data_IF_015890997157
#
_entry.id   IF_015890997157
#
_cell.length_a   1.000
_cell.length_b   1.000
_cell.length_c   1.000
_cell.angle_alpha   90.00
_cell.angle_beta   90.00
_cell.angle_gamma   90.00
#
_symmetry.space_group_name_H-M   'P 1'
#
loop_
_entity.id
_entity.type
_entity.pdbx_description
1 polymer ?
#
# COMPACT_ATOMS: atom_id res chain seq x y z
N UNK A 1 60.85 56.97 -7.84
CA UNK A 1 61.19 56.32 -9.34
C UNK A 1 59.65 55.43 -9.40
N UNK A 2 58.64 56.22 -9.21
CA UNK A 2 57.70 56.66 -9.95
C UNK A 2 56.84 56.01 -10.78
N UNK A 3 55.35 55.91 -10.45
CA UNK A 3 54.00 56.38 -10.92
C UNK A 3 54.07 56.26 -12.54
N UNK A 4 53.16 55.42 -13.37
CA UNK A 4 51.45 55.47 -12.74
C UNK A 4 50.83 54.69 -13.76
N UNK A 5 49.81 54.85 -13.92
CA UNK A 5 48.24 55.30 -15.04
C UNK A 5 48.56 54.43 -16.13
N UNK A 6 47.38 53.46 -16.01
CA UNK A 6 46.20 54.02 -17.01
C UNK A 6 46.06 53.12 -18.32
N UNK A 7 45.40 52.34 -18.53
CA UNK A 7 44.25 52.29 -19.58
C UNK A 7 44.34 52.14 -21.54
N UNK A 8 43.23 51.54 -21.69
CA UNK A 8 43.12 51.90 -22.94
C UNK A 8 43.17 50.25 -24.09
N UNK A 9 42.96 49.54 -25.34
CA UNK A 9 41.60 50.31 -25.79
C UNK A 9 41.11 48.45 -26.69
N UNK A 10 39.66 48.22 -26.36
CA UNK A 10 39.39 47.31 -27.53
C UNK A 10 40.25 46.60 -28.80
N UNK A 11 39.36 45.80 -28.90
CA UNK A 11 39.23 45.03 -29.92
C UNK A 11 38.92 42.93 -30.28
N UNK A 12 37.53 43.02 -30.59
CA UNK A 12 37.54 41.58 -31.48
C UNK A 12 37.74 40.64 -31.26
N UNK A 13 36.77 39.51 -31.01
CA UNK A 13 36.30 38.41 -31.58
C UNK A 13 36.64 37.55 -32.79
N UNK A 14 36.16 36.65 -33.23
CA UNK A 14 35.95 35.74 -33.02
C UNK A 14 36.46 34.14 -33.08
N UNK A 15 34.97 32.66 -32.45
CA UNK A 15 34.68 31.59 -32.82
C UNK A 15 35.69 30.61 -31.47
N UNK A 16 34.43 30.33 -30.45
CA UNK A 16 33.72 28.89 -30.56
C UNK A 16 33.71 28.26 -29.66
N UNK A 17 32.90 27.95 -28.76
CA UNK A 17 32.57 26.51 -29.13
C UNK A 17 31.12 26.82 -28.26
N UNK A 18 29.89 26.18 -28.58
CA UNK A 18 28.89 25.73 -28.49
C UNK A 18 28.96 25.09 -27.02
N UNK A 19 27.63 24.95 -26.23
CA UNK A 19 27.07 23.94 -25.01
C UNK A 19 25.93 24.65 -24.88
N UNK A 20 25.11 24.15 -24.82
CA UNK A 20 23.44 23.95 -24.73
C UNK A 20 22.77 24.48 -23.57
N UNK A 21 22.17 25.46 -24.18
CA UNK A 21 20.49 25.76 -23.50
C UNK A 21 20.19 24.97 -22.40
N UNK A 22 20.37 25.09 -21.37
CA UNK A 22 19.34 24.17 -20.47
C UNK A 22 17.98 24.73 -20.35
N UNK A 23 17.01 23.99 -20.98
CA UNK A 23 15.65 24.56 -20.93
C UNK A 23 15.31 24.32 -19.15
N UNK A 24 15.40 25.59 -18.71
CA UNK A 24 14.21 25.63 -17.20
C UNK A 24 13.39 24.85 -17.13
N UNK A 25 13.46 24.41 -15.61
CA UNK A 25 12.16 23.85 -15.32
C UNK A 25 10.92 24.29 -15.58
N UNK A 26 10.04 22.88 -16.15
CA UNK A 26 8.41 23.32 -16.22
C UNK A 26 8.53 23.25 -15.23
N UNK A 27 7.87 23.78 -14.31
CA UNK A 27 7.10 23.86 -12.96
C UNK A 27 5.67 23.24 -13.41
N UNK A 28 5.62 21.86 -12.98
CA UNK A 28 3.92 21.36 -13.31
C UNK A 28 3.43 22.17 -12.19
N UNK A 29 2.59 22.56 -12.16
CA UNK A 29 1.52 23.18 -11.41
C UNK A 29 0.94 22.16 -11.49
N UNK A 30 0.78 21.51 -10.62
CA UNK A 30 -0.35 20.08 -10.35
C UNK A 30 -1.58 21.31 -9.97
N UNK A 31 -2.38 21.92 -10.60
CA UNK A 31 -3.65 21.94 -10.44
C UNK A 31 -4.15 21.40 -9.06
N UNK A 32 -4.48 22.21 -7.92
CA UNK A 32 -5.13 20.83 -7.05
C UNK A 32 -6.88 20.67 -7.21
N UNK A 33 -7.51 21.42 -7.96
CA UNK A 33 -8.72 21.03 -8.82
C UNK A 33 -8.83 19.70 -9.62
N UNK A 34 -7.79 19.69 -10.50
CA UNK A 34 -7.58 18.53 -11.40
C UNK A 34 -7.05 17.30 -10.66
N UNK A 35 -6.90 17.18 -9.61
CA UNK A 35 -6.44 16.09 -8.73
C UNK A 35 -8.00 15.69 -7.87
N UNK A 36 -8.77 16.60 -6.96
CA UNK A 36 -9.83 16.61 -7.00
C UNK A 36 -10.78 15.56 -7.82
N UNK A 37 -11.29 16.25 -9.08
CA UNK A 37 -11.72 15.65 -10.32
C UNK A 37 -11.36 14.02 -10.53
N UNK A 38 -10.19 14.32 -10.61
CA UNK A 38 -9.39 12.72 -10.80
C UNK A 38 -10.00 11.88 -10.00
N UNK A 39 -9.98 12.19 -8.60
CA UNK A 39 -10.46 11.36 -7.67
C UNK A 39 -11.71 11.38 -7.24
N UNK A 40 -12.94 12.42 -8.05
CA UNK A 40 -14.21 12.30 -8.32
C UNK A 40 -14.70 11.31 -9.70
N UNK A 41 -13.91 11.20 -10.51
CA UNK A 41 -14.08 10.22 -11.69
C UNK A 41 -13.75 8.89 -11.46
N UNK A 42 -12.96 8.19 -10.50
CA UNK A 42 -12.81 7.17 -9.85
C UNK A 42 -14.10 6.48 -8.72
N UNK A 43 -14.04 7.64 -8.27
CA UNK A 43 -15.56 6.89 -6.84
C UNK A 43 -16.74 7.22 -7.61
N UNK A 44 -16.98 7.95 -9.50
CA UNK A 44 -17.84 7.74 -10.16
C UNK A 44 -17.93 6.52 -10.75
N UNK A 45 -16.54 6.36 -10.98
CA UNK A 45 -16.64 4.87 -11.76
C UNK A 45 -17.19 3.80 -10.78
N UNK A 46 -16.97 3.54 -9.37
CA UNK A 46 -17.41 2.87 -8.22
C UNK A 46 -19.05 2.90 -8.10
N UNK A 47 -19.61 3.66 -8.55
CA UNK A 47 -21.24 4.00 -8.11
C UNK A 47 -22.47 3.12 -9.31
N UNK A 48 -21.74 2.42 -10.54
CA UNK A 48 -22.25 2.34 -11.65
C UNK A 48 -22.36 0.73 -12.10
N UNK A 49 -21.38 -0.36 -11.41
CA UNK A 49 -21.45 -1.60 -11.61
C UNK A 49 -21.96 -2.43 -10.67
N UNK A 50 -22.39 -1.71 -10.26
CA UNK A 50 -23.82 -3.00 -9.44
C UNK A 50 -24.45 -4.08 -9.96
N UNK A 51 -24.46 -4.01 -11.16
CA UNK A 51 -25.80 -4.91 -11.83
C UNK A 51 -25.42 -6.09 -13.24
N UNK A 52 -23.81 -5.81 -13.64
CA UNK A 52 -23.72 -6.23 -14.75
C UNK A 52 -22.65 -7.45 -14.62
N UNK A 53 -22.14 -8.37 -13.15
CA UNK A 53 -21.42 -9.73 -13.22
C UNK A 53 -22.48 -10.55 -12.96
N UNK A 54 -23.56 -10.80 -13.48
CA UNK A 54 -24.84 -11.80 -13.23
C UNK A 54 -25.53 -11.73 -14.92
N UNK A 55 -24.81 -11.95 -15.86
CA UNK A 55 -25.24 -12.22 -17.08
C UNK A 55 -25.45 -12.66 -18.07
N UNK A 56 -24.30 -13.53 -17.99
CA UNK A 56 -24.09 -14.57 -19.00
C UNK A 56 -23.93 -15.68 -18.66
N UNK A 57 -24.71 -16.90 -18.40
CA UNK A 57 -25.47 -17.21 -19.72
C UNK A 57 -26.75 -18.27 -18.85
N UNK A 58 -27.93 -18.76 -18.98
CA UNK A 58 -28.62 -19.84 -19.48
C UNK A 58 -28.89 -20.22 -20.51
N UNK A 59 -28.67 -21.68 -20.37
CA UNK A 59 -30.18 -22.33 -20.88
C UNK A 59 -30.90 -23.47 -19.68
N UNK A 60 -31.72 -23.23 -19.52
CA UNK A 60 -32.62 -24.00 -18.25
C UNK A 60 -32.62 -25.44 -18.55
N UNK A 61 -32.37 -26.60 -17.57
CA UNK A 61 -33.02 -27.68 -17.57
C UNK A 61 -32.84 -27.88 -16.08
N UNK A 62 -33.90 -28.89 -15.29
CA UNK A 62 -34.41 -28.51 -14.10
C UNK A 62 -33.66 -29.81 -13.13
N UNK A 63 -32.64 -29.30 -12.30
CA UNK A 63 -32.25 -30.03 -11.65
C UNK A 63 -32.05 -29.37 -10.04
N UNK A 64 -33.37 -30.25 -9.03
CA UNK A 64 -32.63 -30.05 -7.83
C UNK A 64 -32.62 -28.84 -6.70
N UNK A 65 -33.03 -27.96 -6.63
CA UNK A 65 -33.07 -27.50 -5.30
C UNK A 65 -32.91 -28.01 -4.55
N UNK A 66 -31.25 -27.55 -3.69
CA UNK A 66 -31.05 -27.79 -2.32
C UNK A 66 -29.19 -27.47 -1.95
N UNK A 67 -28.62 -27.20 -3.29
CA UNK A 67 -27.56 -27.08 -2.89
C UNK A 67 -26.92 -25.51 -3.27
N UNK A 68 -27.05 -24.67 -3.53
CA UNK A 68 -26.55 -23.32 -3.61
C UNK A 68 -26.03 -22.23 -2.38
N UNK A 69 -26.67 -22.69 -1.57
CA UNK A 69 -26.82 -22.04 -0.68
C UNK A 69 -25.18 -22.52 0.49
N UNK A 70 -24.80 -23.40 1.01
CA UNK A 70 -23.50 -23.81 0.84
C UNK A 70 -22.26 -23.58 0.80
N UNK A 71 -22.27 -23.57 -0.91
CA UNK A 71 -21.40 -22.93 -1.75
C UNK A 71 -20.53 -21.55 -1.56
N UNK A 72 -21.68 -20.78 -1.45
CA UNK A 72 -21.57 -19.11 -0.80
C UNK A 72 -21.17 -19.21 0.49
N UNK A 73 -21.43 -20.12 1.53
CA UNK A 73 -20.62 -19.48 2.72
C UNK A 73 -19.75 -20.16 2.83
N UNK A 74 -19.25 -21.62 2.24
CA UNK A 74 -18.01 -22.21 1.95
C UNK A 74 -16.84 -21.28 1.48
N UNK A 75 -17.54 -20.56 0.25
CA UNK A 75 -16.27 -19.52 0.16
C UNK A 75 -16.62 -18.19 0.61
N UNK A 76 -16.81 -17.90 1.43
CA UNK A 76 -16.73 -16.50 2.16
C UNK A 76 -16.02 -16.88 3.08
N UNK A 77 -15.92 -18.31 3.86
CA UNK A 77 -14.94 -18.78 4.60
C UNK A 77 -13.61 -18.96 4.54
N UNK A 78 -13.36 -19.50 3.06
CA UNK A 78 -12.35 -19.58 2.96
C UNK A 78 -11.28 -18.46 2.76
N UNK A 79 -12.47 -17.47 2.01
CA UNK A 79 -11.44 -16.28 1.63
C UNK A 79 -11.40 -15.15 3.23
N UNK A 80 -11.97 -15.75 3.94
CA UNK A 80 -12.27 -14.72 4.99
C UNK A 80 -10.95 -15.99 5.45
N UNK A 81 -10.51 -17.23 5.50
CA UNK A 81 -8.92 -18.04 6.36
C UNK A 81 -7.87 -17.24 5.45
N UNK A 82 -7.82 -17.15 3.96
CA UNK A 82 -6.71 -16.73 3.37
C UNK A 82 -6.43 -15.47 3.52
N UNK A 83 -7.63 -14.50 3.88
CA UNK A 83 -6.95 -12.82 4.32
C UNK A 83 -6.28 -13.01 5.69
N UNK A 84 -7.17 -13.94 6.72
CA UNK A 84 -6.49 -14.19 8.03
C UNK A 84 -4.88 -14.52 8.01
N UNK A 85 -4.83 -15.72 7.20
CA UNK A 85 -3.40 -15.80 6.78
C UNK A 85 -2.44 -14.62 5.90
N UNK A 86 -2.68 -13.92 5.29
CA UNK A 86 -1.64 -12.85 5.12
C UNK A 86 -1.90 -11.82 6.12
N UNK A 87 -2.99 -11.53 6.63
CA UNK A 87 -2.39 -10.98 8.08
C UNK A 87 -1.56 -11.77 8.98
N UNK A 88 -1.83 -12.28 9.44
CA UNK A 88 -0.69 -13.43 10.47
C UNK A 88 0.49 -13.40 9.98
N UNK A 89 0.79 -13.19 8.10
CA UNK A 89 2.08 -13.07 7.72
C UNK A 89 2.60 -12.15 8.24
N UNK A 90 1.82 -10.62 8.00
CA UNK A 90 1.82 -9.41 8.04
C UNK A 90 2.68 -8.97 9.23
N UNK A 91 1.89 -9.68 10.54
CA UNK A 91 2.43 -9.12 11.85
C UNK A 91 3.30 -9.71 12.50
N UNK A 92 3.63 -11.24 11.67
CA UNK A 92 5.28 -11.56 11.93
C UNK A 92 5.91 -11.21 10.97
N UNK A 93 6.19 -10.27 10.32
CA UNK A 93 6.88 -9.87 9.16
C UNK A 93 6.75 -8.08 9.69
N UNK A 94 6.32 -7.84 10.70
CA UNK A 94 6.05 -5.93 10.89
C UNK A 94 6.74 -5.34 10.84
N UNK A 95 8.12 -5.47 11.29
CA UNK A 95 9.81 -4.65 10.82
C UNK A 95 10.32 -4.29 9.27
N UNK A 96 9.13 -5.48 8.10
CA UNK A 96 9.37 -5.53 7.35
C UNK A 96 8.98 -6.68 6.03
N UNK A 97 7.65 -5.51 6.11
CA UNK A 97 5.98 -6.02 5.20
C UNK A 97 6.10 -6.09 3.72
N UNK A 98 7.62 -6.62 3.28
CA UNK A 98 7.21 -6.58 2.15
C UNK A 98 7.72 -8.34 1.34
N UNK A 99 6.83 -8.69 1.70
CA UNK A 99 7.13 -10.35 0.58
C UNK A 99 8.28 -10.28 -0.31
N UNK A 100 8.77 -11.33 -0.64
CA UNK A 100 9.46 -11.41 -1.61
C UNK A 100 8.48 -12.16 -2.81
N UNK A 101 9.15 -12.39 -4.15
CA UNK A 101 7.90 -12.47 -4.77
C UNK A 101 8.13 -14.11 -5.40
N UNK A 102 8.72 -15.35 -4.23
CA UNK A 102 8.14 -16.57 -4.20
C UNK A 102 7.25 -16.26 -2.57
N UNK A 103 7.49 -15.68 -1.87
CA UNK A 103 6.63 -15.68 -0.41
C UNK A 103 5.03 -14.97 -1.16
N UNK A 104 4.93 -14.39 -1.67
CA UNK A 104 3.93 -13.38 -2.74
C UNK A 104 3.06 -14.47 -3.39
N UNK A 105 4.04 -15.53 -4.18
CA UNK A 105 3.02 -16.79 -5.16
C UNK A 105 2.71 -17.87 -4.28
N UNK A 106 3.31 -18.42 -2.99
CA UNK A 106 2.99 -19.18 -2.22
C UNK A 106 1.67 -18.71 -1.03
N UNK A 107 1.91 -17.36 -0.76
CA UNK A 107 0.36 -16.93 -0.08
C UNK A 107 -0.75 -16.34 -0.86
N UNK A 108 -0.22 -16.50 -2.22
CA UNK A 108 -1.63 -16.38 -3.56
C UNK A 108 -2.32 -17.66 -3.14
N UNK A 109 -1.46 -18.70 -3.49
CA UNK A 109 -2.00 -20.30 -3.75
C UNK A 109 -2.18 -20.54 -2.02
N UNK A 110 -2.41 -20.11 -1.33
CA UNK A 110 -2.88 -20.38 0.39
C UNK A 110 -4.26 -19.69 0.36
N UNK A 111 -4.41 -18.35 0.44
CA UNK A 111 -5.24 -17.17 -0.10
C UNK A 111 -6.52 -17.85 -1.40
N UNK A 112 -6.42 -18.22 -1.93
CA UNK A 112 -7.05 -19.09 -3.38
C UNK A 112 -7.26 -17.57 -4.11
N UNK A 113 -6.05 -16.70 -4.30
CA UNK A 113 -5.87 -15.54 -5.11
C UNK A 113 -5.12 -14.92 -5.84
N UNK A 114 -5.00 -13.92 -6.66
CA UNK A 114 -3.81 -13.84 -7.20
C UNK A 114 -2.26 -12.99 -6.63
N UNK A 115 -1.19 -13.34 -6.41
CA UNK A 115 -0.35 -12.59 -6.32
C UNK A 115 -0.18 -10.98 -6.65
N UNK A 116 -0.98 -10.70 -7.19
CA UNK A 116 -1.19 -9.14 -7.71
C UNK A 116 -2.40 -8.55 -6.31
N UNK A 117 -3.17 -9.38 -6.15
CA UNK A 117 -3.97 -8.81 -5.07
C UNK A 117 -3.25 -9.04 -3.58
N UNK A 118 -2.56 -9.96 -3.71
CA UNK A 118 -1.72 -9.96 -2.85
C UNK A 118 -0.73 -8.68 -2.35
N UNK A 119 -0.36 -8.50 -3.39
CA UNK A 119 0.75 -7.36 -3.26
C UNK A 119 -0.15 -5.41 -2.90
N UNK A 120 -1.37 -5.87 -3.25
CA UNK A 120 -2.61 -4.76 -3.72
C UNK A 120 -3.06 -5.08 -2.39
N UNK A 121 -3.31 -5.83 -1.39
CA UNK A 121 -3.37 -6.12 0.14
C UNK A 121 -2.56 -5.31 0.84
N UNK A 122 -1.39 -6.17 0.56
CA UNK A 122 0.07 -5.54 1.53
C UNK A 122 0.37 -3.89 1.12
N UNK A 123 -0.30 -3.36 0.68
CA UNK A 123 -0.15 -1.85 -0.26
C UNK A 123 -0.83 -1.03 0.57
N UNK A 124 -1.84 -1.81 0.81
CA UNK A 124 -2.97 -1.03 1.36
C UNK A 124 -2.97 -1.16 2.65
N UNK A 125 -2.35 -2.11 3.34
CA UNK A 125 -2.48 -2.23 4.84
C UNK A 125 -1.24 -1.21 5.41
N UNK A 126 0.11 -1.64 4.73
CA UNK A 126 0.97 -0.48 5.06
C UNK A 126 0.28 1.18 4.62
N UNK A 127 -0.14 1.21 4.47
CA UNK A 127 -0.80 2.65 3.83
C UNK A 127 -1.75 2.51 5.58
N UNK A 128 -2.95 2.06 5.81
CA UNK A 128 -4.15 2.26 6.25
C UNK A 128 -4.07 1.89 7.66
N UNK A 129 -2.79 0.80 8.10
CA UNK A 129 -2.77 0.43 9.58
C UNK A 129 -1.60 1.94 10.20
N UNK A 130 -0.72 2.75 9.64
CA UNK A 130 -0.02 3.56 9.95
C UNK A 130 1.59 3.20 9.54
N UNK A 131 1.30 1.83 9.28
CA UNK A 131 2.85 1.44 9.58
C UNK A 131 4.11 2.30 8.89
N UNK A 132 3.74 3.08 7.21
CA UNK A 132 4.83 3.88 7.25
C UNK A 132 4.76 4.96 7.57
N UNK A 133 3.68 5.61 8.66
CA UNK A 133 4.62 6.65 9.25
C UNK A 133 5.01 6.23 10.64
N UNK A 134 5.21 5.01 11.26
CA UNK A 134 5.53 5.01 12.30
C UNK A 134 6.84 4.51 11.86
N UNK A 135 7.32 3.56 10.63
CA UNK A 135 8.60 3.42 10.39
C UNK A 135 9.35 4.61 10.28
N UNK A 136 8.44 5.88 9.42
CA UNK A 136 9.55 7.24 10.02
C UNK A 136 9.51 7.86 11.09
N UNK A 137 8.69 8.25 11.82
CA UNK A 137 9.02 8.73 12.79
C UNK A 137 10.11 7.72 13.73
N UNK A 138 9.37 6.78 14.02
CA UNK A 138 10.56 5.75 15.32
C UNK A 138 11.22 4.75 14.61
N UNK A 139 11.11 4.68 13.70
CA UNK A 139 11.90 3.49 12.84
C UNK A 139 13.10 3.76 12.07
N UNK A 140 13.60 5.12 11.98
CA UNK A 140 14.75 5.60 11.31
C UNK A 140 14.69 5.49 9.95
N UNK A 141 13.89 5.08 8.96
CA UNK A 141 13.07 4.88 7.60
C UNK A 141 14.00 3.50 7.26
N UNK A 142 14.53 2.67 8.42
CA UNK A 142 15.23 1.38 7.76
C UNK A 142 14.60 0.15 8.54
N UNK A 143 14.92 -0.83 7.74
CA UNK A 143 14.42 -2.05 8.14
C UNK A 143 14.95 -2.46 9.46
N UNK A 144 16.34 -2.01 10.11
CA UNK A 144 17.04 -2.39 11.38
C UNK A 144 16.67 -1.55 12.20
N UNK A 145 15.90 -0.08 12.10
CA UNK A 145 15.48 0.99 13.18
C UNK A 145 13.92 0.02 13.44
N UNK A 146 13.06 0.01 12.31
CA UNK A 146 11.85 -1.04 12.45
C UNK A 146 12.00 -1.97 13.38
N UNK A 147 12.68 -3.18 13.16
CA UNK A 147 12.93 -4.43 14.18
C UNK A 147 13.55 -4.13 15.26
N UNK A 148 14.31 -2.78 15.66
CA UNK A 148 14.85 -2.60 17.10
C UNK A 148 13.61 -1.93 17.65
N UNK A 149 12.44 -1.10 17.09
CA UNK A 149 11.28 -0.27 17.78
C UNK A 149 10.42 -2.28 18.19
N UNK A 150 10.47 -2.47 17.67
CA UNK A 150 9.42 -3.67 17.48
C UNK A 150 10.02 -4.34 18.88
N UNK A 151 11.33 -4.72 18.50
CA UNK A 151 11.72 -5.45 19.95
C UNK A 151 11.70 -4.58 21.25
N UNK A 152 11.84 -3.60 21.33
CA UNK A 152 11.79 -2.92 22.49
C UNK A 152 10.18 -2.02 22.59
N UNK A 153 9.61 -2.84 22.37
CA UNK A 153 8.07 -2.72 22.27
C UNK A 153 7.71 -3.80 23.31
N UNK A 154 7.78 -4.87 22.53
CA UNK A 154 7.79 -6.39 23.15
C UNK A 154 8.72 -6.16 24.69
N UNK A 155 9.79 -5.53 24.22
CA UNK A 155 10.40 -5.74 26.17
C UNK A 155 9.60 -3.69 27.20
N UNK A 156 8.31 -3.66 26.38
CA UNK A 156 7.47 -2.39 26.99
C UNK A 156 8.31 -1.60 27.37
N UNK A 157 9.53 -1.23 26.63
CA UNK A 157 10.84 -0.28 27.16
C UNK A 157 10.49 1.18 25.77
N UNK A 158 9.45 1.20 25.48
CA UNK A 158 9.38 2.42 24.62
C UNK A 158 8.46 3.23 25.18
N UNK A 159 8.78 4.81 24.74
CA UNK A 159 7.71 5.85 24.77
C UNK A 159 6.41 5.31 24.94
N UNK A 160 5.43 6.39 25.67
CA UNK A 160 3.74 5.53 24.99
C UNK A 160 3.34 6.23 24.01
N UNK A 161 3.92 7.16 23.92
CA UNK A 161 3.31 7.37 22.07
C UNK A 161 3.83 6.40 21.03
N UNK A 162 4.82 5.81 21.03
CA UNK A 162 5.51 4.63 20.21
C UNK A 162 4.61 3.65 20.31
N UNK A 163 4.63 3.37 21.67
CA UNK A 163 3.88 1.73 22.09
C UNK A 163 2.79 1.99 21.92
N UNK A 164 1.71 3.41 21.65
CA UNK A 164 0.39 3.22 21.72
C UNK A 164 0.32 3.47 20.05
N UNK A 165 1.02 3.90 19.25
CA UNK A 165 1.11 3.52 17.36
C UNK A 165 1.46 2.40 16.63
N UNK A 166 1.99 1.63 17.91
CA UNK A 166 2.42 0.17 17.50
C UNK A 166 1.08 -0.69 17.88
N UNK A 167 0.19 -0.36 19.01
CA UNK A 167 -0.37 -0.83 19.59
C UNK A 167 -2.08 -1.05 18.79
N UNK A 168 -2.21 0.36 17.90
CA UNK A 168 -3.26 0.71 17.11
C UNK A 168 -2.35 0.48 15.90
N UNK A 169 -1.46 0.17 15.86
CA UNK A 169 -0.95 -1.01 13.68
C UNK A 169 -1.36 -2.17 13.93
N UNK A 170 -1.50 -3.00 15.54
CA UNK A 170 -1.71 -4.25 15.67
C UNK A 170 -2.90 -4.09 16.02
N UNK A 171 -3.61 -3.39 16.73
CA UNK A 171 -5.55 -3.73 16.45
C UNK A 171 -5.49 -3.36 15.55
N UNK A 172 -5.19 -3.10 14.02
CA UNK A 172 -5.96 -2.68 12.87
C UNK A 172 -6.26 -4.00 12.06
N UNK A 173 -4.93 -4.88 12.76
CA UNK A 173 -5.05 -6.47 12.02
C UNK A 173 -5.85 -7.25 12.51
N UNK A 174 -6.10 -6.84 14.25
CA UNK A 174 -6.77 -7.81 15.25
C UNK A 174 -8.39 -7.57 15.30
N UNK A 175 -8.88 -6.47 14.64
CA UNK A 175 -10.54 -5.66 14.78
C UNK A 175 -10.93 -6.42 13.55
N UNK A 176 -10.83 -7.16 12.63
CA UNK A 176 -10.83 -7.23 11.61
C UNK A 176 -12.31 -8.62 11.30
N UNK A 177 -13.45 -7.66 10.72
CA UNK A 177 -14.97 -8.43 10.60
C UNK A 177 -14.62 -9.97 9.95
N UNK A 178 -13.45 -10.15 9.29
CA UNK A 178 -13.28 -11.67 8.93
C UNK A 178 -13.28 -12.87 10.09
N UNK A 179 -12.98 -12.33 11.62
CA UNK A 179 -12.89 -13.04 12.42
C UNK A 179 -14.28 -12.94 13.25
N UNK A 180 -15.31 -12.22 13.23
CA UNK A 180 -16.45 -12.55 13.90
C UNK A 180 -17.05 -13.45 12.59
N UNK A 181 -17.16 -13.63 11.13
CA UNK A 181 -17.88 -14.33 10.61
C UNK A 181 -17.49 -16.14 10.76
N UNK A 182 -16.32 -16.29 11.86
CA UNK A 182 -15.70 -17.53 12.01
C UNK A 182 -15.57 -17.91 14.09
N UNK A 183 -16.11 -16.75 14.60
CA UNK A 183 -16.27 -16.89 15.96
C UNK A 183 -17.45 -17.22 16.62
N UNK A 184 -18.76 -16.87 15.67
CA UNK A 184 -20.40 -16.62 15.77
C UNK A 184 -20.47 -18.34 15.27
N UNK A 185 -19.84 -19.22 14.77
CA UNK A 185 -20.35 -20.45 14.72
C UNK A 185 -19.95 -21.68 15.58
N UNK A 186 -18.67 -20.80 16.42
CA UNK A 186 -17.83 -21.81 17.62
C UNK A 186 -18.58 -21.87 18.90
N UNK A 187 -19.67 -21.02 19.04
CA UNK A 187 -20.65 -21.13 20.32
C UNK A 187 -21.64 -22.42 20.45
N UNK A 188 -21.76 -23.25 21.13
CA UNK A 188 -22.75 -24.17 21.08
C UNK A 188 -24.17 -23.67 21.71
#
# INVERSE_FOLDING_TARGET
>A
MEDAFQQKLSGAAPHGERHTHCPRANHVVVDPDLMADALRAIDAILEEEDVAISRVLLPTSPTSANDDDDRSFHQTRREAAGVHYLRSWFLSNLAHPFPSRAERQKMASIASTTPRNVESSFTNWRRRSGWSAVRRKWGGQSRTGMRLLIQRYEARSLEPEASDAISKMRSYFANDKARSCIEEVSSP
#
